data_IF_903575402528
#
_entry.id   IF_903575402528
#
_cell.length_a   1.000
_cell.length_b   1.000
_cell.length_c   1.000
_cell.angle_alpha   90.00
_cell.angle_beta   90.00
_cell.angle_gamma   90.00
#
_symmetry.space_group_name_H-M   'P 1'
#
loop_
_entity.id
_entity.type
_entity.pdbx_description
1 polymer ?
#
# COMPACT_ATOMS: atom_id res chain seq x y z
N UNK A 1 7.80 -15.58 -64.34
CA UNK A 1 7.51 -15.83 -62.87
C UNK A 1 8.81 -15.91 -62.45
N UNK A 2 9.09 -14.16 -61.94
CA UNK A 2 10.18 -14.39 -60.85
C UNK A 2 10.32 -15.03 -59.40
N UNK A 3 10.57 -16.27 -59.55
CA UNK A 3 11.25 -17.01 -57.77
C UNK A 3 11.66 -16.15 -56.89
N UNK A 4 11.18 -16.19 -55.86
CA UNK A 4 11.94 -14.95 -54.78
C UNK A 4 13.63 -15.82 -54.51
N UNK A 5 14.58 -15.19 -54.57
CA UNK A 5 16.03 -16.12 -54.30
C UNK A 5 15.89 -16.23 -52.97
N UNK A 6 16.12 -17.70 -52.89
CA UNK A 6 16.53 -18.83 -51.37
C UNK A 6 16.98 -17.56 -50.49
N UNK A 7 18.14 -17.06 -50.31
CA UNK A 7 18.20 -15.63 -49.65
C UNK A 7 17.22 -15.06 -48.60
N UNK A 8 15.67 -14.43 -49.93
CA UNK A 8 14.63 -13.86 -48.94
C UNK A 8 13.96 -14.82 -48.72
N UNK A 9 13.82 -16.00 -48.98
CA UNK A 9 13.22 -16.96 -48.49
C UNK A 9 13.38 -17.28 -47.00
N UNK A 10 14.97 -17.11 -46.98
CA UNK A 10 15.23 -17.53 -45.60
C UNK A 10 15.43 -16.67 -44.65
N UNK A 11 15.57 -15.27 -45.26
CA UNK A 11 15.49 -14.27 -44.10
C UNK A 11 14.34 -14.25 -43.44
N UNK A 12 12.59 -14.56 -44.62
CA UNK A 12 11.43 -14.11 -43.72
C UNK A 12 11.20 -15.71 -43.18
N UNK A 13 11.88 -16.53 -42.87
CA UNK A 13 11.72 -17.73 -42.40
C UNK A 13 12.39 -17.76 -41.18
N UNK A 14 13.74 -16.70 -40.62
CA UNK A 14 14.48 -16.44 -39.86
C UNK A 14 13.81 -15.75 -38.87
N UNK A 15 12.79 -14.64 -39.61
CA UNK A 15 12.04 -13.28 -39.07
C UNK A 15 10.93 -14.37 -38.37
N UNK A 16 10.52 -14.93 -39.14
CA UNK A 16 9.12 -16.00 -38.47
C UNK A 16 9.59 -16.72 -37.18
N UNK A 17 11.16 -17.51 -36.98
CA UNK A 17 11.40 -17.92 -36.38
C UNK A 17 11.70 -17.33 -34.78
N UNK A 18 12.17 -15.84 -35.21
CA UNK A 18 11.95 -14.99 -33.83
C UNK A 18 11.26 -14.18 -32.99
N UNK A 19 9.60 -14.94 -33.78
CA UNK A 19 8.53 -14.78 -33.19
C UNK A 19 7.96 -15.56 -32.00
N UNK A 20 8.57 -16.36 -32.21
CA UNK A 20 8.19 -17.64 -31.06
C UNK A 20 8.50 -17.52 -29.78
N UNK A 21 9.31 -17.10 -29.22
CA UNK A 21 9.45 -16.30 -27.81
C UNK A 21 8.53 -15.63 -26.77
N UNK A 22 7.15 -16.01 -26.97
CA UNK A 22 6.35 -15.06 -26.42
C UNK A 22 6.69 -15.43 -24.95
N UNK A 23 7.68 -15.05 -24.24
CA UNK A 23 7.48 -15.22 -22.32
C UNK A 23 6.22 -15.28 -22.06
N UNK A 24 5.46 -16.35 -22.32
CA UNK A 24 4.25 -16.05 -21.75
C UNK A 24 4.48 -16.17 -19.89
N UNK A 25 3.98 -15.36 -18.97
CA UNK A 25 3.98 -15.11 -17.71
C UNK A 25 3.35 -16.06 -16.91
N UNK A 26 4.03 -17.04 -16.11
CA UNK A 26 3.64 -18.19 -15.79
C UNK A 26 2.85 -17.85 -14.38
N UNK A 27 1.60 -17.66 -13.99
CA UNK A 27 0.87 -17.49 -13.02
C UNK A 27 0.25 -18.95 -12.25
N UNK A 28 0.62 -19.01 -11.05
CA UNK A 28 0.52 -20.30 -10.01
C UNK A 28 -1.00 -20.19 -10.38
N UNK A 29 -1.26 -21.54 -10.92
CA UNK A 29 -2.76 -21.70 -10.47
C UNK A 29 -3.46 -21.71 -9.15
N UNK A 30 -4.76 -21.62 -9.17
CA UNK A 30 -5.27 -21.61 -7.95
C UNK A 30 -5.08 -23.33 -7.19
N UNK A 31 -4.84 -22.91 -5.95
CA UNK A 31 -4.99 -24.30 -5.36
C UNK A 31 -6.27 -25.11 -5.41
N UNK A 32 -5.94 -26.60 -5.35
CA UNK A 32 -7.29 -27.58 -5.48
C UNK A 32 -7.05 -28.24 -3.91
N UNK A 33 -7.86 -28.02 -2.86
CA UNK A 33 -8.93 -27.38 -2.75
C UNK A 33 -7.99 -25.94 -2.83
N UNK A 34 -9.37 -24.70 -3.49
CA UNK A 34 -9.06 -23.38 -2.76
C UNK A 34 -8.47 -22.89 -1.62
N UNK A 35 -7.73 -22.03 -1.19
CA UNK A 35 -7.47 -21.25 -0.30
C UNK A 35 -7.50 -19.87 -0.22
N UNK A 36 -7.30 -19.21 1.04
CA UNK A 36 -6.91 -17.66 0.79
C UNK A 36 -5.56 -17.42 1.19
N UNK A 37 -4.87 -18.53 1.97
CA UNK A 37 -3.46 -18.04 2.28
C UNK A 37 -2.64 -18.91 1.44
N UNK A 38 -1.65 -18.76 0.42
CA UNK A 38 -0.98 -19.83 -0.42
C UNK A 38 0.45 -19.37 -0.03
N UNK A 39 0.93 -20.46 0.37
CA UNK A 39 2.57 -20.12 0.43
C UNK A 39 3.22 -21.24 -0.50
N UNK A 40 3.79 -20.79 -1.33
CA UNK A 40 4.55 -21.41 -2.17
C UNK A 40 6.01 -21.82 -1.52
N UNK A 41 6.25 -20.92 -1.09
CA UNK A 41 8.13 -21.00 -0.33
C UNK A 41 8.40 -21.71 1.06
N UNK A 42 7.14 -22.09 1.36
CA UNK A 42 7.30 -22.89 2.57
C UNK A 42 8.05 -21.70 3.74
N UNK A 43 7.76 -20.34 3.57
CA UNK A 43 8.11 -19.41 4.83
C UNK A 43 7.25 -19.90 5.91
N UNK A 44 5.81 -19.67 5.66
CA UNK A 44 5.34 -19.98 7.29
C UNK A 44 4.92 -21.47 7.43
N UNK A 45 5.14 -21.27 8.95
CA UNK A 45 4.93 -23.08 9.46
C UNK A 45 3.41 -23.59 8.93
N UNK A 46 3.15 -24.70 9.56
CA UNK A 46 1.71 -25.17 9.21
C UNK A 46 0.75 -24.51 10.11
N UNK A 47 1.21 -24.39 11.28
CA UNK A 47 -0.07 -24.06 12.35
C UNK A 47 0.01 -22.44 11.59
N UNK A 48 0.82 -21.70 11.36
CA UNK A 48 1.23 -20.10 11.09
C UNK A 48 -0.10 -19.81 9.85
N UNK A 49 -0.06 -20.94 8.95
CA UNK A 49 -0.86 -21.00 7.89
C UNK A 49 -2.36 -21.37 8.00
N UNK A 50 -2.44 -22.02 8.81
CA UNK A 50 -3.59 -22.38 9.66
C UNK A 50 -4.54 -21.36 10.58
N UNK A 51 -3.44 -20.61 10.89
CA UNK A 51 -4.43 -19.46 12.33
C UNK A 51 -4.61 -18.63 10.83
N UNK A 52 -3.91 -18.01 10.14
CA UNK A 52 -4.05 -16.95 8.93
C UNK A 52 -4.93 -17.37 7.83
N UNK A 53 -5.30 -18.42 7.74
CA UNK A 53 -6.47 -19.03 6.77
C UNK A 53 -7.72 -18.88 7.63
N UNK A 54 -7.94 -19.62 8.90
CA UNK A 54 -8.71 -19.43 9.58
C UNK A 54 -9.00 -18.25 10.02
N UNK A 55 -8.29 -17.19 9.90
CA UNK A 55 -8.87 -15.41 10.39
C UNK A 55 -9.21 -14.77 9.18
N UNK A 56 -8.93 -15.38 7.80
CA UNK A 56 -9.60 -14.41 6.57
C UNK A 56 -10.93 -15.74 6.11
N UNK A 57 -11.28 -16.60 6.33
CA UNK A 57 -12.38 -17.67 6.00
C UNK A 57 -13.26 -16.90 7.21
N UNK A 58 -12.87 -16.52 8.70
CA UNK A 58 -14.01 -15.94 9.60
C UNK A 58 -14.56 -14.69 8.74
N UNK A 59 -13.48 -13.40 8.10
CA UNK A 59 -13.89 -12.72 8.06
C UNK A 59 -14.43 -12.18 6.59
N UNK A 60 -14.24 -13.11 5.99
CA UNK A 60 -14.58 -13.76 4.38
C UNK A 60 -16.30 -13.76 4.29
N UNK A 61 -16.55 -15.30 5.23
CA UNK A 61 -17.60 -15.24 5.85
C UNK A 61 -18.87 -14.30 6.46
N UNK A 62 -18.48 -13.40 7.08
CA UNK A 62 -19.06 -12.10 7.90
C UNK A 62 -19.00 -11.40 6.93
N UNK A 63 -18.46 -10.99 6.17
CA UNK A 63 -18.45 -9.44 5.11
C UNK A 63 -18.67 -9.85 3.77
N UNK A 64 -18.11 -11.10 3.57
CA UNK A 64 -18.26 -11.00 1.91
C UNK A 64 -16.99 -10.61 1.34
N UNK A 65 -16.11 -9.84 1.92
CA UNK A 65 -14.85 -9.54 1.70
C UNK A 65 -13.47 -10.71 1.29
N UNK A 66 -13.06 -10.24 0.24
CA UNK A 66 -12.20 -12.04 0.09
C UNK A 66 -10.44 -11.10 0.40
N UNK A 67 -9.71 -11.56 1.54
CA UNK A 67 -8.54 -11.30 1.97
C UNK A 67 -7.57 -12.15 1.33
N UNK A 68 -6.90 -12.04 0.32
CA UNK A 68 -6.11 -13.69 -0.04
C UNK A 68 -3.99 -12.96 0.12
N UNK A 69 -3.78 -14.09 0.57
CA UNK A 69 -2.40 -13.66 0.80
C UNK A 69 -1.75 -14.95 0.18
N UNK A 70 -0.59 -14.44 -0.52
CA UNK A 70 0.36 -15.09 -1.91
C UNK A 70 1.59 -14.81 -1.37
N UNK A 71 2.33 -16.19 -0.99
CA UNK A 71 3.72 -15.98 -0.90
C UNK A 71 4.47 -16.82 -2.16
N UNK A 72 5.44 -15.69 -3.22
CA UNK A 72 6.20 -16.57 -4.37
C UNK A 72 7.38 -16.73 -3.89
N UNK A 73 8.62 -17.28 -4.63
CA UNK A 73 9.76 -17.34 -4.39
C UNK A 73 10.39 -15.54 -5.35
N UNK A 74 9.79 -15.71 -6.56
CA UNK A 74 10.13 -14.80 -7.29
C UNK A 74 8.84 -14.35 -8.17
N UNK A 75 9.11 -12.70 -8.73
CA UNK A 75 8.06 -12.14 -9.92
C UNK A 75 8.84 -12.41 -10.95
N UNK A 76 9.82 -12.53 -10.99
CA UNK A 76 10.54 -12.41 -12.17
C UNK A 76 11.33 -11.52 -12.50
N UNK A 77 11.35 -10.97 -14.01
CA UNK A 77 11.52 -9.79 -14.72
C UNK A 77 10.12 -8.56 -14.44
N UNK A 78 8.72 -9.09 -14.06
CA UNK A 78 8.43 -8.26 -14.09
C UNK A 78 7.81 -7.45 -12.78
N UNK A 79 7.08 -6.13 -12.94
CA UNK A 79 7.04 -5.36 -11.87
C UNK A 79 6.02 -6.14 -10.91
N UNK A 80 6.26 -6.17 -9.62
CA UNK A 80 5.73 -6.75 -8.20
C UNK A 80 4.00 -6.00 -8.28
N UNK A 81 3.83 -4.97 -8.43
CA UNK A 81 2.66 -4.88 -8.87
C UNK A 81 1.30 -4.88 -9.69
N UNK A 82 2.27 -4.65 -11.19
CA UNK A 82 1.48 -5.28 -12.81
C UNK A 82 1.16 -7.31 -12.26
N UNK A 83 2.15 -7.57 -11.40
CA UNK A 83 1.80 -9.51 -11.20
C UNK A 83 1.05 -9.28 -10.26
N UNK A 84 0.86 -8.44 -9.28
CA UNK A 84 -0.28 -8.91 -8.00
C UNK A 84 -1.84 -8.49 -8.86
N UNK A 85 -1.78 -7.50 -9.87
CA UNK A 85 -3.30 -7.40 -9.87
C UNK A 85 -3.43 -8.44 -11.32
N UNK A 86 -2.53 -8.61 -12.39
CA UNK A 86 -2.86 -9.52 -12.79
C UNK A 86 -3.19 -11.27 -12.17
N UNK A 87 -2.12 -11.69 -11.35
CA UNK A 87 -2.73 -12.65 -10.14
C UNK A 87 -4.27 -12.70 -9.84
N UNK A 88 -4.42 -11.43 -9.33
CA UNK A 88 -6.06 -11.10 -8.90
C UNK A 88 -7.02 -11.34 -9.41
N UNK A 89 -6.48 -11.10 -10.75
CA UNK A 89 -7.86 -10.79 -11.38
C UNK A 89 -7.30 -12.43 -11.90
N UNK A 90 -6.58 -13.16 -12.37
CA UNK A 90 -6.75 -14.70 -12.89
C UNK A 90 -7.18 -15.56 -12.15
N UNK A 91 -7.41 -15.31 -10.46
CA UNK A 91 -7.68 -16.10 -9.40
C UNK A 91 -9.02 -15.19 -9.31
N UNK A 92 -9.04 -14.27 -9.53
CA UNK A 92 -11.05 -13.94 -9.26
C UNK A 92 -11.09 -13.47 -7.79
N UNK A 93 -10.10 -12.69 -7.26
CA UNK A 93 -10.57 -12.85 -5.57
C UNK A 93 -11.34 -11.44 -5.67
N UNK A 94 -12.15 -11.88 -4.94
CA UNK A 94 -13.44 -11.45 -4.39
C UNK A 94 -14.78 -11.46 -4.92
N UNK A 95 -15.91 -10.79 -4.57
CA UNK A 95 -16.86 -10.93 -5.62
C UNK A 95 -17.39 -10.71 -7.29
N UNK A 96 -17.85 -11.41 -7.51
CA UNK A 96 -18.14 -10.61 -9.30
C UNK A 96 -19.52 -9.51 -8.92
N UNK A 97 -18.68 -8.62 -9.31
CA UNK A 97 -19.61 -7.03 -9.91
C UNK A 97 -19.56 -6.65 -8.13
N UNK A 98 -18.96 -6.72 -7.38
CA UNK A 98 -18.65 -6.21 -5.87
C UNK A 98 -17.08 -5.93 -6.37
N UNK A 99 -16.40 -6.15 -6.41
CA UNK A 99 -14.63 -6.42 -6.87
C UNK A 99 -14.53 -6.22 -5.45
N UNK A 100 -14.82 -6.96 -4.05
CA UNK A 100 -14.32 -6.41 -3.09
C UNK A 100 -12.66 -7.49 -2.45
N UNK A 101 -12.31 -7.53 -3.57
CA UNK A 101 -10.69 -8.74 -3.07
C UNK A 101 -9.51 -7.53 -3.08
N UNK A 102 -8.86 -8.14 -1.83
CA UNK A 102 -7.26 -7.95 -1.77
C UNK A 102 -6.84 -9.01 -1.66
N UNK A 103 -5.46 -8.49 -2.33
CA UNK A 103 -4.34 -9.67 -2.56
C UNK A 103 -3.12 -9.16 -1.88
N UNK A 104 -2.40 -9.75 -0.85
CA UNK A 104 -1.32 -9.37 -0.58
C UNK A 104 -0.15 -10.32 -0.88
N UNK A 105 0.64 -9.91 -1.96
CA UNK A 105 1.41 -10.45 -2.27
C UNK A 105 2.90 -10.20 -2.34
N UNK A 106 3.83 -11.54 -1.96
CA UNK A 106 5.11 -11.57 -1.18
C UNK A 106 6.06 -12.52 -1.94
N UNK A 107 7.10 -11.45 -2.79
CA UNK A 107 8.23 -12.15 -3.75
C UNK A 107 9.12 -12.16 -2.21
N UNK A 108 9.65 -13.47 -1.99
CA UNK A 108 10.59 -13.63 -0.90
C UNK A 108 12.06 -13.59 -1.41
N UNK A 109 12.81 -13.53 -2.23
CA UNK A 109 13.43 -13.81 -3.21
C UNK A 109 13.95 -12.25 -3.35
N UNK A 110 12.64 -11.89 -3.77
CA UNK A 110 12.96 -10.44 -4.50
C UNK A 110 12.98 -9.35 -3.44
N UNK A 111 12.52 -9.87 -2.52
CA UNK A 111 12.34 -8.53 -0.57
C UNK A 111 11.41 -7.82 -1.49
N UNK A 112 10.36 -8.01 -2.00
CA UNK A 112 9.23 -6.98 -2.08
C UNK A 112 8.13 -7.56 -1.85
N UNK A 113 6.93 -6.28 -1.32
CA UNK A 113 5.29 -6.77 -0.92
C UNK A 113 4.72 -6.15 -1.66
N UNK A 114 3.52 -6.41 -1.71
CA UNK A 114 2.37 -5.61 -2.40
C UNK A 114 1.27 -5.91 -2.18
N UNK A 115 0.51 -4.75 -1.90
CA UNK A 115 -0.94 -4.72 -1.17
C UNK A 115 -1.82 -4.26 -2.72
N UNK A 116 -2.49 -4.92 -3.20
CA UNK A 116 -3.21 -5.10 -4.46
C UNK A 116 -4.82 -4.82 -4.19
N UNK A 117 -5.56 -3.79 -4.42
CA UNK A 117 -7.02 -3.72 -3.74
C UNK A 117 -7.88 -3.77 -4.94
N UNK A 118 -8.69 -4.56 -5.12
CA UNK A 118 -9.73 -4.79 -5.82
C UNK A 118 -10.90 -2.83 -6.17
N UNK A 119 -11.35 -2.74 -7.11
CA UNK A 119 -12.32 -1.66 -7.35
C UNK A 119 -13.30 -1.36 -6.24
N UNK A 120 -14.23 -1.99 -5.56
CA UNK A 120 -14.44 -2.26 -4.83
C UNK A 120 -14.31 -1.94 -3.22
N UNK A 121 -12.77 -1.96 -2.80
CA UNK A 121 -11.94 -2.00 -2.12
C UNK A 121 -11.00 -0.44 -1.98
N UNK A 122 -10.96 -0.05 -3.01
CA UNK A 122 -10.29 1.26 -3.20
C UNK A 122 -10.87 2.69 -2.01
N UNK A 123 -11.80 2.67 -2.27
CA UNK A 123 -12.37 3.85 -1.44
C UNK A 123 -12.42 3.29 0.57
N UNK A 124 -12.26 1.95 0.80
CA UNK A 124 -11.95 1.50 2.54
C UNK A 124 -10.37 1.42 2.33
N UNK A 125 -9.92 0.67 2.04
CA UNK A 125 -8.11 0.90 1.51
C UNK A 125 -7.45 1.30 0.57
N UNK A 126 -7.54 2.67 0.32
CA UNK A 126 -6.85 3.44 -0.57
C UNK A 126 -5.38 3.36 -0.46
N UNK A 127 -4.90 3.71 -1.90
CA UNK A 127 -3.27 3.32 -1.62
C UNK A 127 -2.24 3.99 -0.67
N UNK A 128 -2.62 5.06 -0.42
CA UNK A 128 -2.09 5.72 1.17
C UNK A 128 -2.19 5.10 2.16
N UNK A 129 -3.36 4.12 2.53
CA UNK A 129 -3.33 3.48 4.18
C UNK A 129 -2.77 1.91 3.67
N UNK A 130 -3.17 1.40 1.79
CA UNK A 130 -2.31 0.39 1.77
C UNK A 130 -0.33 0.59 1.69
N UNK A 131 -0.15 1.64 1.47
CA UNK A 131 1.26 2.20 1.34
C UNK A 131 1.66 1.93 3.34
N UNK A 132 1.20 2.76 4.13
CA UNK A 132 1.01 2.72 5.47
C UNK A 132 0.91 1.39 6.13
N UNK A 133 0.23 0.37 5.85
CA UNK A 133 0.11 -1.29 6.50
C UNK A 133 1.34 -1.69 5.65
N UNK A 134 1.81 -1.16 4.82
CA UNK A 134 3.03 -2.07 3.99
C UNK A 134 3.82 -1.75 4.82
N UNK A 135 4.61 -0.12 5.07
CA UNK A 135 5.47 0.27 5.92
C UNK A 135 5.38 -0.01 7.36
N UNK A 136 4.76 0.07 7.65
CA UNK A 136 4.73 0.23 9.20
C UNK A 136 4.25 -1.18 9.81
N UNK A 137 3.75 -2.34 9.26
CA UNK A 137 3.40 -3.63 9.73
C UNK A 137 3.94 -4.60 9.22
N UNK A 138 4.15 -4.29 7.35
CA UNK A 138 4.81 -5.71 6.81
C UNK A 138 6.22 -5.43 7.15
N UNK A 139 6.79 -4.54 6.41
CA UNK A 139 8.19 -3.99 6.45
C UNK A 139 9.27 -4.10 7.26
N UNK A 140 8.34 -3.78 8.74
CA UNK A 140 9.43 -4.03 10.00
C UNK A 140 9.75 -5.65 10.23
N UNK A 141 8.48 -5.87 10.28
CA UNK A 141 8.44 -7.01 10.62
C UNK A 141 9.25 -8.33 9.63
N UNK A 142 8.54 -8.16 8.23
CA UNK A 142 9.72 -8.83 6.93
C UNK A 142 11.28 -8.59 7.19
N UNK A 143 11.88 -7.64 7.69
CA UNK A 143 12.96 -7.45 7.58
C UNK A 143 13.80 -8.00 9.24
N UNK A 144 12.98 -8.55 10.12
CA UNK A 144 13.25 -9.39 11.20
C UNK A 144 12.78 -10.65 11.23
N UNK A 145 12.50 -11.15 9.44
CA UNK A 145 11.92 -12.48 9.02
C UNK A 145 10.75 -13.10 9.90
N UNK A 146 10.13 -12.04 11.15
CA UNK A 146 8.82 -12.32 11.44
C UNK A 146 7.54 -11.85 10.45
N UNK A 147 7.39 -12.89 9.34
CA UNK A 147 6.60 -12.77 8.38
C UNK A 147 4.99 -12.96 8.66
N UNK A 148 4.88 -13.84 9.82
CA UNK A 148 3.81 -13.99 10.16
C UNK A 148 3.49 -13.31 11.02
N UNK A 149 3.88 -12.31 11.71
CA UNK A 149 3.68 -11.24 12.46
C UNK A 149 3.06 -10.00 11.40
N UNK A 150 3.75 -9.85 10.99
CA UNK A 150 3.39 -8.77 9.83
C UNK A 150 2.34 -9.35 8.82
N UNK A 151 2.12 -9.89 8.11
CA UNK A 151 0.80 -10.50 7.85
C UNK A 151 -0.48 -10.49 8.87
N UNK A 152 -0.54 -11.30 10.13
CA UNK A 152 -1.48 -11.08 10.72
C UNK A 152 -1.72 -9.54 11.28
N UNK A 153 -0.55 -8.70 11.50
CA UNK A 153 -1.28 -7.60 11.78
C UNK A 153 -1.34 -6.61 10.39
N UNK A 154 -1.41 -7.11 9.74
CA UNK A 154 -1.51 -6.35 7.92
C UNK A 154 -2.95 -6.72 7.88
N UNK A 155 -3.87 -7.42 8.08
CA UNK A 155 -4.90 -8.44 7.81
C UNK A 155 -5.44 -7.87 8.86
N UNK A 156 -5.42 -7.68 9.82
CA UNK A 156 -5.86 -7.13 11.51
C UNK A 156 -6.41 -5.51 10.82
N UNK A 157 -5.32 -5.02 10.69
CA UNK A 157 -5.89 -3.44 10.35
C UNK A 157 -6.58 -3.35 8.91
N UNK A 158 -6.22 -4.12 7.95
CA UNK A 158 -7.15 -4.29 6.48
C UNK A 158 -9.13 -4.57 6.98
N UNK A 159 -9.16 -5.07 7.70
CA UNK A 159 -10.37 -5.85 8.56
C UNK A 159 -11.26 -4.54 9.53
N UNK A 160 -10.32 -4.02 10.48
CA UNK A 160 -10.86 -2.37 10.88
C UNK A 160 -10.88 -1.55 9.87
N UNK A 161 -9.91 -1.07 9.12
CA UNK A 161 -10.37 -0.05 7.47
C UNK A 161 -11.96 -0.41 7.13
N UNK A 162 -12.35 -1.98 7.10
CA UNK A 162 -13.55 -2.19 6.37
C UNK A 162 -14.43 -2.24 7.22
N UNK A 163 -14.49 -2.59 8.57
CA UNK A 163 -15.57 -2.06 9.17
C UNK A 163 -15.64 -0.90 9.57
N UNK A 164 -14.92 0.03 9.09
CA UNK A 164 -15.34 1.57 9.67
C UNK A 164 -15.20 1.79 10.28
N UNK A 165 -14.18 0.89 11.61
CA UNK A 165 -13.77 1.18 13.15
C UNK A 165 -12.22 2.14 12.84
N UNK A 166 -11.69 2.21 11.75
CA UNK A 166 -10.64 3.23 11.41
C UNK A 166 -10.74 3.99 10.83
N UNK A 167 -10.51 4.82 11.23
CA UNK A 167 -10.74 6.68 10.47
C UNK A 167 -9.63 6.93 9.58
N UNK A 168 -9.33 7.36 8.79
CA UNK A 168 -8.06 7.44 8.02
C UNK A 168 -7.05 8.44 8.53
N UNK A 169 -7.47 9.08 9.43
CA UNK A 169 -6.92 10.45 10.17
C UNK A 169 -6.31 9.53 11.71
N UNK A 170 -6.95 8.39 12.25
CA UNK A 170 -6.04 7.87 12.92
C UNK A 170 -4.88 7.02 12.96
N UNK A 171 -4.76 6.46 11.53
CA UNK A 171 -3.65 5.86 11.18
C UNK A 171 -2.77 6.82 10.34
N UNK A 172 -3.14 8.21 10.29
CA UNK A 172 -2.25 9.03 10.15
C UNK A 172 -1.61 9.73 11.10
N UNK A 173 -1.49 9.59 12.46
CA UNK A 173 -0.40 9.31 13.17
C UNK A 173 0.51 8.67 13.15
N UNK A 174 1.92 9.29 11.97
CA UNK A 174 3.11 9.07 12.33
C UNK A 174 3.72 9.88 12.99
N UNK A 175 4.11 8.56 13.66
CA UNK A 175 5.02 9.81 14.91
C UNK A 175 6.06 10.73 14.51
N UNK A 176 5.26 12.04 13.98
CA UNK A 176 6.47 12.83 13.51
C UNK A 176 6.56 13.35 14.55
N UNK A 177 8.02 12.93 14.88
CA UNK A 177 8.70 13.60 15.44
C UNK A 177 8.81 14.64 16.17
N UNK A 178 8.14 14.99 17.39
CA UNK A 178 7.62 17.17 17.57
C UNK A 178 9.54 17.53 17.36
N UNK A 179 10.35 16.65 17.45
CA UNK A 179 11.53 17.18 17.94
C UNK A 179 12.00 18.14 16.30
N UNK A 180 11.67 17.38 15.34
CA UNK A 180 12.01 17.82 13.92
C UNK A 180 11.38 18.66 13.65
N UNK A 181 9.85 19.35 14.00
CA UNK A 181 9.24 20.32 13.90
C UNK A 181 9.75 21.79 14.61
N UNK A 182 10.27 20.91 15.65
CA UNK A 182 11.16 22.19 16.92
C UNK A 182 12.44 22.34 16.53
N UNK A 183 13.21 21.61 15.59
CA UNK A 183 14.21 22.17 14.94
C UNK A 183 14.07 23.07 14.25
N UNK A 184 12.98 22.54 13.06
CA UNK A 184 12.49 23.33 11.96
C UNK A 184 11.92 24.90 12.11
N UNK A 185 11.42 25.07 13.15
CA UNK A 185 11.14 26.15 14.15
C UNK A 185 12.49 27.06 14.31
N UNK A 186 12.70 26.38 15.34
CA UNK A 186 14.22 26.88 16.14
C UNK A 186 14.97 27.67 15.07
N UNK A 187 15.57 26.76 13.92
CA UNK A 187 16.30 26.70 12.41
C UNK A 187 16.14 28.46 11.84
N UNK A 188 14.08 28.29 11.72
CA UNK A 188 13.47 29.35 11.56
C UNK A 188 13.77 30.87 12.23
N UNK A 189 13.50 30.62 13.66
CA UNK A 189 13.74 31.87 14.52
C UNK A 189 15.37 32.11 14.18
N UNK A 190 16.37 31.32 13.85
CA UNK A 190 17.71 31.59 14.07
C UNK A 190 18.22 32.55 12.63
N UNK A 191 17.59 32.12 11.18
CA UNK A 191 17.52 32.61 10.32
C UNK A 191 17.08 34.04 10.47
N UNK A 192 15.73 34.36 11.12
CA UNK A 192 14.75 35.36 10.76
C UNK A 192 14.89 36.19 11.85
N UNK A 193 15.03 36.02 12.99
CA UNK A 193 15.10 36.97 14.03
C UNK A 193 16.91 37.02 14.68
N UNK A 194 17.68 35.70 14.77
CA UNK A 194 18.56 35.87 15.77
C UNK A 194 19.97 36.51 14.17
N UNK A 195 19.85 36.11 13.16
CA UNK A 195 20.67 36.68 12.37
C UNK A 195 20.53 37.75 11.80
N UNK A 196 19.65 38.54 11.62
CA UNK A 196 19.53 40.21 11.56
C UNK A 196 19.83 41.00 12.61
N UNK A 197 19.51 40.44 14.24
CA UNK A 197 19.68 41.35 15.53
C UNK A 197 21.82 41.14 15.47
N UNK A 198 22.33 40.29 14.88
CA UNK A 198 23.79 40.25 15.04
C UNK A 198 24.30 40.75 14.47
N UNK A 199 23.68 40.86 12.76
CA UNK A 199 24.52 42.00 11.81
C UNK A 199 24.17 43.20 12.16
N UNK A 200 22.80 43.24 12.75
CA UNK A 200 22.56 44.79 12.95
C UNK A 200 23.28 45.79 14.25
N UNK A 201 24.27 44.58 14.68
CA UNK A 201 25.36 45.02 15.50
C UNK A 201 26.34 45.86 15.45
N UNK A 202 26.76 45.45 14.11
CA UNK A 202 28.04 45.65 13.28
C UNK A 202 28.39 47.19 13.01
N UNK A 203 27.02 47.71 12.30
CA UNK A 203 26.82 49.41 11.65
C UNK A 203 26.22 49.92 12.90
N UNK A 204 26.67 50.69 13.33
CA UNK A 204 26.15 52.20 14.26
C UNK A 204 26.81 53.29 13.35
N UNK A 205 25.78 53.60 12.37
CA UNK A 205 25.91 55.45 11.54
C UNK A 205 24.94 55.03 10.83
N UNK A 206 24.44 55.98 11.50
CA UNK A 206 23.11 56.95 10.41
C UNK A 206 22.56 56.76 8.63
N UNK A 207 21.18 56.53 9.19
CA UNK A 207 20.74 57.76 8.43
C UNK A 207 19.32 57.81 8.55
N UNK A 208 18.69 58.67 8.53
CA UNK A 208 17.02 58.57 8.48
C UNK A 208 16.61 58.93 7.14
N UNK A 209 14.70 58.45 7.26
CA UNK A 209 14.02 58.94 6.12
C UNK A 209 13.35 57.74 5.37
N UNK A 210 12.23 57.61 6.31
CA UNK A 210 11.14 56.73 4.73
C UNK A 210 10.23 56.36 5.29
N UNK A 211 8.62 57.01 5.38
CA UNK A 211 7.70 56.57 5.72
C UNK A 211 6.86 55.68 4.30
N UNK A 212 6.54 54.58 4.85
CA UNK A 212 6.04 53.76 3.57
C UNK A 212 5.09 53.18 4.47
N UNK A 213 3.63 52.74 5.09
CA UNK A 213 2.67 51.36 5.57
C UNK A 213 2.77 50.76 4.57
N UNK A 214 3.10 49.87 4.46
CA UNK A 214 2.56 48.40 3.91
C UNK A 214 1.91 47.14 5.43
N UNK A 215 1.14 46.68 4.88
CA UNK A 215 0.57 45.26 5.84
C UNK A 215 1.55 44.77 5.72
N UNK A 216 2.08 43.82 6.38
CA UNK A 216 3.25 42.97 6.53
C UNK A 216 2.28 41.72 5.91
N UNK A 217 2.48 40.84 4.98
CA UNK A 217 2.17 39.40 4.77
C UNK A 217 1.81 38.43 5.37
N UNK A 218 2.95 38.92 6.52
CA UNK A 218 2.79 37.77 7.14
C UNK A 218 1.94 37.99 8.42
N UNK A 219 1.52 39.50 8.93
CA UNK A 219 0.10 40.00 9.74
C UNK A 219 -1.07 38.93 9.15
N UNK A 220 -1.15 39.37 7.41
CA UNK A 220 -2.17 38.66 6.94
C UNK A 220 -2.55 37.39 6.98
N UNK A 221 -1.47 36.45 6.69
CA UNK A 221 -1.44 35.35 6.59
C UNK A 221 -2.18 34.66 8.46
N UNK A 222 -1.43 35.08 9.09
CA UNK A 222 -1.63 35.14 10.74
C UNK A 222 -3.40 35.15 11.09
N UNK A 223 -3.76 36.68 10.50
CA UNK A 223 -5.38 36.33 10.62
C UNK A 223 -6.01 35.04 9.96
N UNK A 224 -5.96 35.01 9.02
CA UNK A 224 -6.90 33.77 7.69
C UNK A 224 -6.88 32.31 8.65
N UNK A 225 -5.77 32.38 9.63
CA UNK A 225 -6.10 31.09 10.14
C UNK A 225 -6.54 30.98 11.21
N UNK A 226 -6.76 32.30 12.50
CA UNK A 226 -7.68 32.27 13.37
C UNK A 226 -9.12 31.99 13.39
N UNK A 227 -9.83 32.48 12.15
CA UNK A 227 -11.12 32.50 11.93
C UNK A 227 -11.74 31.02 11.29
N UNK A 228 -11.06 29.67 11.18
CA UNK A 228 -11.49 28.67 10.14
C UNK A 228 -12.09 27.98 11.76
N UNK A 229 -12.64 27.57 12.22
CA UNK A 229 -12.43 27.11 13.56
C UNK A 229 -14.09 25.75 13.14
N UNK A 230 -13.96 24.67 14.03
CA UNK A 230 -14.77 24.19 14.62
C UNK A 230 -15.37 22.63 13.77
N UNK A 231 -15.70 21.67 14.49
CA UNK A 231 -16.36 20.45 14.01
C UNK A 231 -16.08 19.34 15.30
N UNK A 232 -16.65 19.01 16.05
CA UNK A 232 -16.50 17.80 17.26
C UNK A 232 -17.51 16.75 16.54
N UNK A 233 -17.35 15.39 16.78
CA UNK A 233 -18.51 14.56 16.76
C UNK A 233 -18.02 13.05 17.02
N UNK A 234 -18.45 12.59 17.98
CA UNK A 234 -17.62 11.74 19.12
C UNK A 234 -19.09 10.04 19.07
N UNK A 235 -18.19 9.07 18.61
CA UNK A 235 -19.27 8.21 19.07
C UNK A 235 -18.24 6.69 19.11
N UNK A 236 -18.31 5.92 20.30
CA UNK A 236 -17.84 4.83 20.44
C UNK A 236 -18.75 3.53 19.95
N UNK A 237 -18.08 2.09 19.40
CA UNK A 237 -18.53 0.96 19.51
C UNK A 237 -17.87 -0.03 20.00
N UNK A 238 -18.45 -0.98 20.68
CA UNK A 238 -17.93 -2.12 21.38
C UNK A 238 -17.98 -3.49 20.06
N UNK A 239 -17.13 -4.19 20.57
CA UNK A 239 -16.85 -5.10 19.52
C UNK A 239 -16.98 -7.15 20.35
N UNK A 240 -17.85 -7.70 19.93
CA UNK A 240 -18.26 -8.92 20.78
C UNK A 240 -17.11 -10.11 20.36
N UNK A 241 -17.03 -11.02 21.16
CA UNK A 241 -16.39 -12.42 20.56
C UNK A 241 -17.20 -13.26 19.52
N UNK A 242 -15.79 -13.51 18.80
CA UNK A 242 -16.37 -14.66 17.53
C UNK A 242 -16.04 -15.93 18.45
N UNK A 243 -17.06 -16.86 17.91
CA UNK A 243 -16.73 -18.19 18.39
C UNK A 243 -16.89 -18.74 16.98
N UNK A 244 -15.87 -19.66 17.02
CA UNK A 244 -15.36 -20.95 15.36
C UNK A 244 -16.35 -21.34 15.59
N UNK A 245 -16.96 -21.43 13.72
CA UNK A 245 -17.27 -22.09 12.91
C UNK A 245 -16.48 -22.50 11.84
N UNK A 246 -15.35 -23.58 12.07
CA UNK A 246 -14.96 -24.29 10.56
C UNK A 246 -15.67 -24.49 8.89
N UNK A 247 -15.84 -23.22 8.39
CA UNK A 247 -16.04 -22.92 7.02
C UNK A 247 -14.94 -23.51 6.27
N UNK A 248 -15.23 -24.02 5.12
CA UNK A 248 -14.22 -24.41 4.00
C UNK A 248 -14.91 -23.46 2.80
N UNK A 249 -13.23 -23.14 2.16
CA UNK A 249 -13.36 -21.91 1.53
C UNK A 249 -14.05 -22.09 -0.03
N UNK A 250 -15.04 -21.53 -0.51
CA UNK A 250 -15.82 -22.15 -1.82
C UNK A 250 -15.05 -21.59 -2.98
N UNK A 251 -14.27 -21.37 -2.78
CA UNK A 251 -13.23 -20.66 -4.24
C UNK A 251 -13.24 -19.29 -4.08
N UNK A 252 -12.65 -18.59 -5.08
CA UNK A 252 -12.67 -16.87 -5.61
C UNK A 252 -13.95 -17.13 -6.33
N UNK A 253 -14.79 -15.71 -5.86
CA UNK A 253 -15.98 -15.25 -6.91
C UNK A 253 -15.84 -14.39 -8.09
N UNK A 254 -14.32 -13.86 -8.64
CA UNK A 254 -14.53 -13.56 -9.84
C UNK A 254 -14.66 -11.86 -10.19
N UNK A 255 -14.21 -11.12 -8.83
CA UNK A 255 -13.42 -10.00 -8.54
C UNK A 255 -12.33 -9.13 -9.55
N UNK A 256 -12.73 -7.94 -9.88
CA UNK A 256 -11.69 -7.04 -11.02
C UNK A 256 -10.58 -6.38 -10.52
N UNK A 257 -9.40 -5.80 -10.25
CA UNK A 257 -8.40 -5.32 -9.97
C UNK A 257 -8.69 -4.07 -10.75
N UNK A 258 -8.28 -2.78 -10.17
CA UNK A 258 -8.86 -1.44 -11.10
C UNK A 258 -7.54 -0.75 -10.85
N UNK A 259 -6.10 -1.01 -10.40
CA UNK A 259 -4.92 -0.47 -10.06
C UNK A 259 -4.67 -0.02 -9.07
N UNK A 260 -4.92 0.04 -8.00
CA UNK A 260 -4.78 0.34 -6.56
C UNK A 260 -4.13 -0.61 -5.57
N UNK A 261 -3.60 0.38 -4.93
CA UNK A 261 -2.58 -0.75 -4.00
C UNK A 261 -1.35 -0.02 -3.83
N UNK A 262 -0.52 -0.06 -2.95
CA UNK A 262 0.68 -0.19 -2.67
C UNK A 262 1.50 -1.30 -2.12
N UNK A 263 3.04 -1.16 -2.38
CA UNK A 263 4.40 -1.84 -2.34
C UNK A 263 5.51 -1.14 -1.11
N UNK A 264 6.16 -2.08 -0.94
CA UNK A 264 7.58 -1.81 -0.82
C UNK A 264 8.74 -2.90 -0.70
N UNK A 265 9.65 -2.85 -0.21
CA UNK A 265 10.99 -3.80 0.11
C UNK A 265 11.66 -4.04 0.94
N UNK A 266 12.09 -4.89 1.61
CA UNK A 266 12.88 -5.48 3.05
C UNK A 266 14.21 -5.68 2.78
#
# INVERSE_FOLDING_TARGET
>A
MRYPSATKLVVVLTFFLIQGFAFAQDFPEVPNPPRLVNDFTGTLSAEELGKLEQKLLAYSDSTSTQVSIVLLGSVGVYDISDYAFQLGEKWGIGGKGKDNGILILAAMNDRKVFIATGRGMEGVVPDALAKRIVNNLILPNFKTEAYYLGLDEATTMIFKLASGEYKADEVMADEDNPIFGILFLLFFIFIFVVLPIIKNRKDNNNHMGGKGGGIDFWTTLLLANALGGGGRGSSGGSFGDFSSGGGSFGGFGGGSFGGGGAGGSW
#
